data_IF_420622601112
#
_entry.id   IF_420622601112
#
_cell.length_a   1.000
_cell.length_b   1.000
_cell.length_c   1.000
_cell.angle_alpha   90.00
_cell.angle_beta   90.00
_cell.angle_gamma   90.00
#
_symmetry.space_group_name_H-M   'P 1'
#
loop_
_entity.id
_entity.type
_entity.pdbx_description
1 polymer ?
#
# COMPACT_ATOMS: atom_id res chain seq x y z
N UNK A 1 2.35 8.24 -49.78
CA UNK A 1 3.06 7.72 -48.22
C UNK A 1 2.34 7.84 -47.06
N UNK A 2 1.09 8.82 -47.53
CA UNK A 2 -0.22 8.77 -46.54
C UNK A 2 -0.57 7.21 -45.70
N UNK A 3 -1.05 6.12 -46.69
CA UNK A 3 -1.29 5.16 -46.18
C UNK A 3 -0.73 4.16 -45.54
N UNK A 4 0.75 4.12 -45.20
CA UNK A 4 1.66 3.25 -44.75
C UNK A 4 1.11 3.67 -43.14
N UNK A 5 1.14 4.85 -42.15
CA UNK A 5 1.74 5.33 -41.53
C UNK A 5 0.40 4.83 -40.28
N UNK A 6 -0.93 4.35 -40.79
CA UNK A 6 -2.07 4.23 -40.51
C UNK A 6 -2.29 2.86 -40.55
N UNK A 7 -1.54 1.78 -40.84
CA UNK A 7 -1.54 0.36 -40.81
C UNK A 7 -1.03 0.18 -39.91
N UNK A 8 0.49 1.05 -39.50
CA UNK A 8 1.66 0.54 -38.42
C UNK A 8 0.44 0.73 -36.70
N UNK A 9 -0.24 2.10 -36.66
CA UNK A 9 -1.12 2.29 -35.35
C UNK A 9 -2.41 1.39 -35.43
N UNK A 10 -2.96 1.10 -36.34
CA UNK A 10 -3.93 -0.28 -36.30
C UNK A 10 -3.18 -1.55 -36.01
N UNK A 11 -1.95 -1.62 -36.18
CA UNK A 11 -1.37 -2.93 -36.29
C UNK A 11 -0.87 -2.91 -34.65
N UNK A 12 -0.41 -1.79 -33.58
CA UNK A 12 -0.11 -1.89 -32.00
C UNK A 12 -1.07 -2.02 -31.83
N UNK A 13 -2.53 -1.38 -31.90
CA UNK A 13 -3.52 -1.75 -31.28
C UNK A 13 -4.23 -3.11 -31.49
N UNK A 14 -4.49 -4.17 -32.25
CA UNK A 14 -4.30 -5.29 -32.62
C UNK A 14 -3.37 -6.51 -31.86
N UNK A 15 -2.38 -6.03 -31.66
CA UNK A 15 -1.63 -7.03 -30.82
C UNK A 15 -1.82 -7.21 -29.32
N UNK A 16 -2.50 -5.92 -28.88
CA UNK A 16 -3.18 -5.96 -27.56
C UNK A 16 -4.07 -6.96 -27.45
N UNK A 17 -4.46 -7.13 -28.28
CA UNK A 17 -5.99 -8.03 -27.93
C UNK A 17 -5.77 -9.52 -28.50
N UNK A 18 -4.68 -10.43 -29.27
CA UNK A 18 -4.26 -11.59 -29.30
C UNK A 18 -3.27 -12.26 -29.19
N UNK A 19 -3.71 -12.94 -27.73
CA UNK A 19 -2.32 -13.85 -27.36
C UNK A 19 -2.33 -15.04 -28.15
N UNK A 20 -1.09 -14.83 -28.91
CA UNK A 20 -0.27 -16.54 -29.84
C UNK A 20 0.62 -16.42 -29.05
N UNK A 21 1.38 -17.30 -28.81
CA UNK A 21 2.93 -17.40 -28.94
C UNK A 21 3.41 -18.28 -29.51
N UNK A 22 3.90 -17.52 -30.73
CA UNK A 22 4.88 -18.45 -31.72
C UNK A 22 6.14 -17.68 -32.40
N UNK A 23 7.67 -17.97 -31.63
CA UNK A 23 9.09 -17.85 -32.34
C UNK A 23 9.47 -16.16 -32.64
N UNK A 24 10.11 -15.52 -32.08
CA UNK A 24 10.91 -14.96 -31.88
C UNK A 24 12.21 -15.23 -31.99
N UNK A 25 12.48 -15.47 -33.17
CA UNK A 25 14.68 -16.13 -33.34
C UNK A 25 15.71 -15.11 -32.66
N UNK A 26 16.06 -16.05 -31.65
CA UNK A 26 17.60 -15.60 -30.89
C UNK A 26 18.37 -14.34 -31.90
N UNK A 27 18.27 -13.34 -30.91
CA UNK A 27 19.73 -12.37 -31.42
C UNK A 27 20.87 -12.90 -30.48
N UNK A 28 21.57 -12.96 -31.04
CA UNK A 28 22.91 -13.02 -29.47
C UNK A 28 23.52 -11.51 -29.47
N UNK A 29 23.43 -11.64 -28.09
CA UNK A 29 23.88 -10.50 -27.24
C UNK A 29 25.23 -10.78 -27.54
N UNK A 30 26.33 -9.41 -27.37
CA UNK A 30 27.70 -10.84 -26.86
C UNK A 30 27.97 -9.87 -25.24
N UNK A 31 28.36 -10.68 -24.93
CA UNK A 31 28.38 -10.61 -23.29
C UNK A 31 29.45 -9.48 -22.98
N UNK A 32 29.27 -8.27 -21.79
CA UNK A 32 29.36 -7.29 -21.36
C UNK A 32 30.83 -8.07 -20.25
N UNK A 33 31.44 -6.85 -19.94
CA UNK A 33 32.98 -7.41 -19.50
C UNK A 33 32.57 -7.51 -17.84
N UNK A 34 33.05 -8.26 -17.25
CA UNK A 34 33.00 -8.79 -16.09
C UNK A 34 34.06 -7.48 -15.03
N UNK A 35 32.64 -6.77 -14.30
CA UNK A 35 33.63 -5.84 -13.49
C UNK A 35 33.94 -6.83 -12.04
N UNK A 36 35.10 -6.50 -11.47
CA UNK A 36 35.69 -7.47 -10.53
C UNK A 36 35.68 -6.19 -9.41
N UNK A 37 34.72 -6.28 -8.32
CA UNK A 37 34.86 -5.33 -7.33
C UNK A 37 36.07 -5.71 -6.48
N UNK A 38 37.04 -4.66 -6.53
CA UNK A 38 38.28 -4.30 -5.41
C UNK A 38 37.72 -4.30 -4.14
N UNK A 39 37.94 -4.85 -3.29
CA UNK A 39 37.90 -4.87 -1.81
C UNK A 39 38.70 -3.33 -1.07
N UNK A 40 38.00 -2.52 -0.54
CA UNK A 40 38.66 -1.63 0.51
C UNK A 40 39.43 -2.02 1.54
N UNK A 41 40.43 -1.66 2.24
CA UNK A 41 41.26 -2.27 3.34
C UNK A 41 39.82 -1.75 4.29
N UNK A 42 39.71 -2.87 5.52
CA UNK A 42 38.70 -2.86 6.58
C UNK A 42 40.53 -1.94 7.81
N UNK A 43 39.54 -0.98 8.39
CA UNK A 43 40.90 0.09 9.14
C UNK A 43 40.47 -0.50 10.39
N UNK A 44 41.03 -1.97 11.12
CA UNK A 44 40.74 -2.14 12.51
C UNK A 44 41.23 -0.97 14.05
N UNK A 45 39.77 -0.08 14.46
CA UNK A 45 40.66 0.96 15.51
C UNK A 45 40.74 0.16 16.82
N UNK A 46 41.95 -0.06 17.09
CA UNK A 46 42.05 -0.75 18.54
C UNK A 46 41.88 0.21 19.74
N UNK A 47 40.78 -0.01 20.88
CA UNK A 47 40.56 0.41 21.00
C UNK A 47 41.61 0.42 22.48
N UNK A 48 42.27 1.19 23.04
CA UNK A 48 42.73 1.33 24.42
C UNK A 48 42.38 1.24 25.75
N UNK A 49 42.21 0.35 26.34
CA UNK A 49 41.08 0.57 27.99
C UNK A 49 41.61 1.67 28.80
N UNK A 50 40.61 2.00 29.07
CA UNK A 50 41.11 3.16 30.47
C UNK A 50 40.86 2.94 31.59
N UNK A 51 42.00 3.19 32.37
CA UNK A 51 41.75 2.49 33.92
C UNK A 51 40.65 2.55 34.78
N UNK A 52 40.62 1.75 35.99
CA UNK A 52 39.64 1.36 36.31
C UNK A 52 39.87 2.37 37.90
N UNK A 53 39.34 3.46 38.43
CA UNK A 53 39.18 4.07 39.46
C UNK A 53 38.43 3.44 40.91
N UNK A 54 38.93 3.20 41.60
CA UNK A 54 38.68 2.87 42.79
C UNK A 54 37.73 3.54 43.84
N UNK A 55 36.36 2.58 43.93
CA UNK A 55 35.55 3.79 45.26
C UNK A 55 35.66 3.22 46.10
N UNK A 56 35.91 3.28 47.27
CA UNK A 56 35.91 3.35 48.68
C UNK A 56 34.41 3.24 49.40
N UNK A 57 34.12 2.83 50.06
CA UNK A 57 32.06 2.43 50.83
C UNK A 57 32.04 3.90 51.52
N UNK A 58 30.81 4.34 51.32
CA UNK A 58 30.50 5.19 52.07
C UNK A 58 29.15 4.60 52.85
N UNK A 59 29.68 5.15 54.20
CA UNK A 59 28.81 4.84 55.27
C UNK A 59 27.11 4.60 55.30
N UNK A 60 25.96 3.94 55.53
CA UNK A 60 24.57 4.07 55.50
C UNK A 60 24.05 4.91 56.72
N UNK A 61 23.65 5.54 56.27
CA UNK A 61 22.44 6.45 57.66
C UNK A 61 21.15 6.06 56.93
N UNK A 62 19.95 5.36 57.84
CA UNK A 62 18.60 4.75 57.18
C UNK A 62 17.85 6.06 57.14
N UNK A 63 17.20 5.98 56.72
CA UNK A 63 15.69 6.41 56.29
C UNK A 63 14.65 5.42 55.89
N UNK A 64 13.81 4.49 56.16
CA UNK A 64 12.83 3.92 55.76
C UNK A 64 11.86 4.93 54.88
N UNK A 65 11.48 5.56 53.73
CA UNK A 65 10.59 6.26 52.88
C UNK A 65 9.99 4.62 52.38
N UNK A 66 8.90 4.48 51.87
CA UNK A 66 8.50 3.50 50.98
C UNK A 66 8.47 3.82 49.75
N UNK A 67 9.54 3.61 49.30
CA UNK A 67 9.47 3.49 47.48
C UNK A 67 8.39 2.64 47.01
N UNK A 68 7.42 3.50 46.49
CA UNK A 68 6.23 2.97 45.51
C UNK A 68 7.00 2.40 44.32
N UNK A 69 6.97 0.59 44.29
CA UNK A 69 7.50 0.14 43.54
C UNK A 69 7.17 0.75 42.46
N UNK A 70 8.03 1.19 40.93
CA UNK A 70 7.48 1.75 39.49
C UNK A 70 6.24 0.66 39.19
N UNK A 71 5.33 1.20 39.16
CA UNK A 71 4.60 0.15 38.38
C UNK A 71 5.06 -0.44 37.22
N UNK A 72 4.91 -1.51 36.66
CA UNK A 72 5.97 -1.97 35.54
C UNK A 72 5.04 -1.41 34.06
N UNK A 73 6.47 -1.11 33.89
CA UNK A 73 5.89 0.12 32.07
C UNK A 73 5.84 -1.08 31.23
N UNK A 74 4.62 -1.39 31.22
CA UNK A 74 4.04 -2.25 30.10
C UNK A 74 4.90 -1.89 29.16
N UNK A 75 6.05 -2.62 28.21
CA UNK A 75 6.72 -2.12 27.10
C UNK A 75 5.29 -2.01 26.12
N UNK A 76 6.27 -1.13 25.18
CA UNK A 76 5.08 -0.57 24.21
C UNK A 76 4.56 -1.93 22.98
N UNK A 77 3.43 -2.35 22.78
CA UNK A 77 2.93 -3.46 22.68
C UNK A 77 3.73 -4.13 21.37
N UNK A 78 3.06 -5.41 20.83
CA UNK A 78 4.02 -5.85 19.88
C UNK A 78 3.42 -5.46 18.34
N UNK A 79 3.87 -3.65 17.89
CA UNK A 79 2.45 -3.62 16.68
C UNK A 79 3.67 -3.70 15.61
N UNK A 80 3.14 -4.11 14.34
CA UNK A 80 3.13 -4.06 13.33
C UNK A 80 2.82 -2.84 12.63
N UNK A 81 4.02 -1.96 12.10
CA UNK A 81 4.11 -0.42 11.51
C UNK A 81 4.18 -0.90 9.91
N UNK A 82 3.33 0.15 9.17
CA UNK A 82 3.92 -0.02 7.60
C UNK A 82 4.02 2.10 7.49
N UNK A 83 4.66 2.05 6.92
CA UNK A 83 5.17 3.40 6.74
C UNK A 83 5.37 3.30 4.79
N UNK A 84 4.32 4.48 4.61
CA UNK A 84 4.20 4.66 2.90
C UNK A 84 4.67 6.00 2.49
N UNK A 85 6.37 5.52 2.19
CA UNK A 85 6.21 6.80 1.25
C UNK A 85 6.27 6.80 -0.06
N UNK A 86 6.27 7.75 -0.85
CA UNK A 86 6.17 8.03 -2.24
C UNK A 86 7.11 9.04 -3.01
N UNK A 87 7.47 8.26 -4.24
CA UNK A 87 8.16 8.81 -5.07
C UNK A 87 7.36 9.50 -6.03
N UNK A 88 8.12 10.66 -6.70
CA UNK A 88 7.48 11.21 -7.88
C UNK A 88 8.71 11.74 -8.70
N UNK A 89 8.37 11.63 -10.22
CA UNK A 89 9.33 11.79 -10.87
C UNK A 89 8.64 13.00 -12.07
N UNK A 90 9.09 13.95 -12.55
CA UNK A 90 8.27 14.74 -13.45
C UNK A 90 8.96 15.37 -14.81
N UNK A 91 9.37 14.98 -16.00
CA UNK A 91 9.90 15.09 -17.00
C UNK A 91 8.89 16.24 -17.65
N UNK A 92 10.04 17.37 -18.44
CA UNK A 92 9.57 18.48 -18.99
C UNK A 92 10.18 18.30 -20.36
N UNK A 93 9.33 19.08 -21.33
CA UNK A 93 10.19 18.99 -22.74
C UNK A 93 11.31 19.63 -23.15
N UNK A 94 12.54 18.67 -23.50
CA UNK A 94 13.80 19.26 -23.71
C UNK A 94 14.74 20.01 -24.30
N UNK A 95 13.92 20.32 -25.37
CA UNK A 95 13.97 21.26 -26.05
C UNK A 95 13.08 22.85 -25.44
N UNK A 96 12.42 22.86 -24.67
CA UNK A 96 11.55 23.97 -23.90
C UNK A 96 11.85 24.39 -22.79
N UNK A 97 11.23 23.33 -21.83
CA UNK A 97 11.88 22.99 -20.57
C UNK A 97 10.84 23.53 -19.49
N UNK A 98 9.30 24.08 -20.33
CA UNK A 98 8.44 24.63 -19.69
C UNK A 98 7.03 23.64 -19.66
N UNK A 99 6.93 22.50 -20.66
CA UNK A 99 5.80 22.02 -20.88
C UNK A 99 5.69 20.57 -19.95
N UNK A 100 5.52 20.23 -19.42
CA UNK A 100 5.30 18.96 -18.56
C UNK A 100 4.84 17.22 -19.39
N UNK A 101 5.91 16.62 -20.01
CA UNK A 101 5.38 15.70 -20.53
C UNK A 101 5.15 14.12 -19.79
N UNK A 102 5.87 14.12 -18.77
CA UNK A 102 5.95 12.74 -18.08
C UNK A 102 5.21 13.29 -16.10
N UNK A 103 4.89 12.77 -16.25
CA UNK A 103 3.94 12.62 -14.52
C UNK A 103 4.19 10.64 -13.79
N UNK A 104 5.42 10.92 -13.31
CA UNK A 104 5.37 9.29 -12.29
C UNK A 104 5.87 8.82 -11.39
N UNK A 105 4.85 8.42 -10.90
CA UNK A 105 4.70 8.24 -9.14
C UNK A 105 4.62 6.32 -8.62
N UNK A 106 5.09 6.29 -7.78
CA UNK A 106 4.99 4.75 -6.92
C UNK A 106 4.68 5.33 -5.20
N UNK A 107 4.45 4.41 -5.15
CA UNK A 107 4.16 4.10 -3.28
C UNK A 107 5.06 3.65 -2.62
N UNK A 108 5.91 4.09 -2.12
CA UNK A 108 7.29 3.16 -0.99
C UNK A 108 6.57 2.41 -0.05
N UNK A 109 6.01 0.90 0.41
CA UNK A 109 5.44 1.17 1.66
C UNK A 109 6.87 0.08 2.24
N UNK A 110 6.96 0.10 3.51
CA UNK A 110 8.08 -0.39 4.41
C UNK A 110 7.43 -1.28 5.45
N UNK A 111 7.68 -2.37 5.96
CA UNK A 111 7.06 -2.82 7.12
C UNK A 111 8.36 -2.97 8.14
N UNK A 112 7.64 -2.76 9.37
CA UNK A 112 8.34 -2.49 11.11
C UNK A 112 7.78 -3.07 11.22
N UNK A 113 8.76 -4.35 12.14
CA UNK A 113 8.36 -5.74 13.21
C UNK A 113 9.48 -5.46 13.86
N UNK A 114 9.19 -4.84 15.28
CA UNK A 114 10.75 -4.98 16.17
C UNK A 114 10.60 -6.28 16.63
N UNK A 115 10.09 -7.22 17.20
CA UNK A 115 9.58 -8.06 17.50
C UNK A 115 9.95 -9.21 16.79
N UNK A 116 10.02 -9.39 15.35
CA UNK A 116 10.73 -10.41 14.21
C UNK A 116 11.33 -9.31 12.98
N UNK A 117 12.13 -9.05 13.40
CA UNK A 117 13.35 -9.08 12.47
C UNK A 117 13.53 -9.52 10.71
N UNK A 118 12.88 -11.15 10.71
CA UNK A 118 13.48 -11.35 10.13
C UNK A 118 12.09 -11.25 9.19
N UNK A 119 10.79 -11.28 9.52
CA UNK A 119 9.93 -11.64 9.15
C UNK A 119 9.39 -9.54 8.17
N UNK A 120 9.91 -9.17 8.79
CA UNK A 120 9.77 -8.09 8.43
C UNK A 120 10.87 -7.61 6.92
N UNK A 121 12.02 -8.56 6.82
CA UNK A 121 12.73 -8.36 5.69
C UNK A 121 12.77 -8.77 4.70
N UNK A 122 11.88 -10.08 4.84
CA UNK A 122 10.93 -10.93 3.47
C UNK A 122 9.94 -10.37 3.37
N UNK A 123 9.47 -9.86 3.93
CA UNK A 123 7.88 -8.96 3.13
C UNK A 123 9.09 -7.42 2.50
N UNK A 124 9.55 -7.10 3.15
CA UNK A 124 10.54 -5.59 2.38
C UNK A 124 11.27 -6.30 1.37
N UNK A 125 11.51 -7.34 0.94
CA UNK A 125 12.10 -8.25 -0.08
C UNK A 125 11.37 -8.04 -1.06
N UNK A 126 10.15 -8.33 -0.74
CA UNK A 126 8.83 -8.38 -1.92
C UNK A 126 8.33 -6.86 -2.31
N UNK A 127 8.73 -6.64 -1.50
CA UNK A 127 7.65 -5.05 -1.76
C UNK A 127 8.81 -3.95 -2.16
N UNK A 128 9.92 -3.79 -2.02
CA UNK A 128 10.79 -3.95 -2.75
C UNK A 128 11.16 -4.25 -4.38
N UNK A 129 10.56 -5.88 -4.40
CA UNK A 129 10.57 -6.40 -6.18
C UNK A 129 9.59 -5.79 -6.81
N UNK A 130 8.55 -4.69 -6.16
CA UNK A 130 7.05 -4.16 -6.25
C UNK A 130 7.85 -3.49 -7.30
N UNK A 131 8.45 -2.22 -6.62
CA UNK A 131 8.67 -0.95 -6.85
C UNK A 131 9.45 -1.38 -7.79
N UNK A 132 10.87 -2.03 -7.92
CA UNK A 132 12.15 -2.51 -8.79
C UNK A 132 10.84 -2.52 -10.23
N UNK A 133 10.45 -3.83 -10.06
CA UNK A 133 9.36 -3.86 -11.24
C UNK A 133 8.49 -3.04 -11.63
N UNK A 134 7.85 -1.89 -11.34
CA UNK A 134 6.95 -0.63 -11.56
C UNK A 134 7.90 0.26 -12.49
N UNK A 135 9.13 0.15 -11.93
CA UNK A 135 10.06 1.86 -12.40
C UNK A 135 10.43 0.87 -13.14
N UNK A 136 10.96 -0.41 -13.30
CA UNK A 136 11.93 -0.53 -14.77
C UNK A 136 11.14 -1.41 -15.79
N UNK A 137 9.83 -1.75 -15.71
CA UNK A 137 9.44 -2.20 -16.32
C UNK A 137 10.27 -3.68 -16.68
N UNK A 138 10.44 -4.43 -15.63
CA UNK A 138 11.27 -5.51 -16.03
C UNK A 138 10.82 -6.34 -14.74
N UNK A 139 9.82 -7.44 -15.27
CA UNK A 139 9.38 -8.46 -14.52
C UNK A 139 10.54 -9.25 -13.90
N UNK A 140 10.33 -9.29 -12.23
CA UNK A 140 11.28 -9.74 -10.99
C UNK A 140 10.73 -11.22 -10.79
N UNK A 141 10.05 -11.59 -11.23
CA UNK A 141 8.93 -13.03 -10.78
C UNK A 141 7.71 -13.04 -10.37
N UNK A 142 7.11 -11.46 -10.47
CA UNK A 142 6.22 -10.84 -10.21
C UNK A 142 4.73 -11.37 -10.61
N UNK A 143 5.11 -11.64 -11.93
CA UNK A 143 4.08 -11.90 -12.86
C UNK A 143 3.24 -10.76 -12.93
N UNK A 144 4.01 -9.58 -12.61
CA UNK A 144 2.92 -8.10 -13.42
C UNK A 144 3.83 -7.64 -14.54
N UNK A 145 3.38 -6.85 -15.36
CA UNK A 145 3.81 -6.22 -16.63
C UNK A 145 3.42 -4.81 -16.57
N UNK A 146 4.71 -3.98 -15.93
CA UNK A 146 4.27 -2.49 -16.22
C UNK A 146 5.64 -1.93 -17.48
N UNK A 147 4.80 -0.85 -18.10
CA UNK A 147 5.71 -0.13 -18.62
C UNK A 147 7.17 0.56 -18.32
N UNK A 148 6.99 0.74 -17.17
CA UNK A 148 8.21 1.37 -16.57
C UNK A 148 8.82 2.60 -16.98
N UNK A 149 9.22 3.31 -16.03
CA UNK A 149 9.70 4.79 -16.47
C UNK A 149 10.52 5.22 -17.80
N UNK A 150 11.26 4.56 -18.29
CA UNK A 150 12.42 4.81 -18.99
C UNK A 150 11.47 4.53 -20.59
N UNK A 151 10.83 3.16 -20.67
CA UNK A 151 9.57 3.30 -21.60
C UNK A 151 8.29 4.54 -21.61
N UNK A 152 8.10 4.87 -20.62
CA UNK A 152 7.22 5.98 -20.32
C UNK A 152 8.14 7.33 -20.85
N UNK A 153 8.84 7.20 -20.63
CA UNK A 153 9.83 9.35 -20.62
C UNK A 153 10.04 8.84 -22.24
N UNK A 154 10.62 7.99 -22.54
CA UNK A 154 10.92 7.61 -24.50
C UNK A 154 9.41 7.98 -25.11
N UNK A 155 8.64 7.14 -24.83
CA UNK A 155 7.59 7.24 -25.20
C UNK A 155 6.22 8.52 -25.61
N UNK A 156 6.67 9.40 -23.72
CA UNK A 156 6.42 10.58 -24.03
C UNK A 156 7.30 11.97 -24.86
N UNK A 157 8.30 11.89 -25.01
CA UNK A 157 8.98 12.38 -25.73
C UNK A 157 8.84 12.44 -27.40
N UNK A 158 8.40 11.43 -27.51
CA UNK A 158 8.24 10.81 -29.43
C UNK A 158 6.96 11.76 -29.43
N UNK A 159 5.69 11.38 -28.37
CA UNK A 159 4.61 11.53 -28.56
C UNK A 159 4.57 13.36 -29.12
N UNK A 160 5.51 14.27 -28.07
CA UNK A 160 5.71 15.36 -27.57
C UNK A 160 6.43 16.15 -29.23
N UNK A 161 7.33 15.64 -29.18
CA UNK A 161 8.04 15.67 -30.56
C UNK A 161 7.22 15.02 -31.77
N UNK A 162 6.01 14.30 -31.91
CA UNK A 162 5.10 14.23 -32.78
C UNK A 162 4.20 15.72 -33.06
N UNK A 163 3.38 15.79 -31.98
CA UNK A 163 2.63 16.68 -31.48
C UNK A 163 2.86 17.99 -32.09
N UNK A 164 4.01 18.23 -31.96
CA UNK A 164 4.90 19.71 -32.20
C UNK A 164 5.21 19.47 -33.65
N UNK A 165 5.89 18.92 -34.33
CA UNK A 165 6.32 19.00 -35.86
C UNK A 165 5.25 18.96 -36.71
N UNK A 166 4.10 17.67 -36.42
CA UNK A 166 2.96 18.11 -36.98
C UNK A 166 1.87 19.25 -36.51
N UNK A 167 1.91 19.92 -35.67
CA UNK A 167 0.99 21.13 -35.55
C UNK A 167 -0.56 20.08 -35.22
N UNK A 168 -0.38 19.24 -34.12
CA UNK A 168 -1.34 18.69 -34.20
C UNK A 168 -2.32 19.47 -32.87
N UNK A 169 -3.17 19.88 -32.97
CA UNK A 169 -4.24 20.83 -31.90
C UNK A 169 -4.76 20.11 -31.21
N UNK A 170 -5.06 19.45 -30.20
CA UNK A 170 -6.14 19.05 -29.29
C UNK A 170 -5.30 17.20 -28.71
N UNK A 171 -4.01 16.87 -29.38
CA UNK A 171 -3.48 15.88 -28.84
C UNK A 171 -2.69 16.05 -27.54
N UNK A 172 -3.28 15.27 -26.52
CA UNK A 172 -2.63 15.25 -24.72
C UNK A 172 -1.16 14.90 -24.93
N UNK A 173 -0.43 15.53 -24.66
CA UNK A 173 0.82 16.04 -24.51
C UNK A 173 1.45 15.59 -23.21
N UNK A 174 1.05 14.82 -22.21
CA UNK A 174 1.23 14.81 -20.87
C UNK A 174 0.80 13.23 -20.44
N UNK A 175 1.86 12.52 -20.49
CA UNK A 175 1.90 11.08 -19.84
C UNK A 175 2.10 10.98 -18.68
N UNK A 176 1.09 10.16 -17.74
CA UNK A 176 1.11 9.87 -16.02
C UNK A 176 1.41 8.42 -16.17
N UNK A 177 1.94 7.95 -15.28
CA UNK A 177 1.81 7.00 -14.28
C UNK A 177 2.17 6.20 -13.19
N UNK A 178 0.49 5.86 -12.30
CA UNK A 178 1.08 6.04 -10.72
C UNK A 178 0.67 4.54 -10.32
N UNK A 179 1.63 4.13 -9.75
CA UNK A 179 1.73 2.90 -8.84
C UNK A 179 0.99 3.83 -7.19
N UNK A 180 -0.22 3.26 -6.85
CA UNK A 180 -0.38 3.07 -4.95
C UNK A 180 -0.97 2.18 -4.83
N UNK A 181 -0.71 2.38 -2.99
CA UNK A 181 -0.88 1.02 -2.28
C UNK A 181 -1.77 1.75 -0.93
N UNK A 182 -3.14 0.49 -0.69
CA UNK A 182 -3.15 0.46 0.81
C UNK A 182 -3.13 -0.28 0.97
N UNK A 183 -3.18 -0.93 2.80
CA UNK A 183 -2.98 -1.39 3.30
C UNK A 183 -4.38 -2.07 3.66
N UNK A 184 -5.16 -3.25 3.15
CA UNK A 184 -6.59 -3.73 3.25
C UNK A 184 -6.53 -4.26 5.08
N UNK A 185 -5.49 -5.27 5.04
CA UNK A 185 -5.77 -5.58 6.76
C UNK A 185 -4.03 -5.86 7.00
N UNK A 186 -3.77 -5.35 8.15
CA UNK A 186 -2.85 -5.65 9.23
C UNK A 186 -3.13 -6.03 10.59
N UNK A 187 -2.51 -7.58 10.93
CA UNK A 187 -2.61 -8.15 12.11
C UNK A 187 -1.21 -8.83 12.79
N UNK A 188 -1.71 -9.53 13.65
CA UNK A 188 -0.21 -10.14 13.93
C UNK A 188 -0.09 -12.06 12.74
N UNK A 189 -1.12 -11.94 12.05
CA UNK A 189 -1.10 -13.00 11.44
C UNK A 189 -0.88 -12.53 9.70
N UNK A 190 -1.73 -11.77 9.33
CA UNK A 190 -1.60 -11.20 8.15
C UNK A 190 -1.35 -10.01 7.98
N UNK A 191 -0.77 -9.62 6.90
CA UNK A 191 -0.53 -8.28 6.10
C UNK A 191 -1.10 -8.55 4.61
N UNK A 192 -2.70 -7.13 4.49
CA UNK A 192 -3.04 -7.44 3.12
C UNK A 192 -3.03 -6.29 2.30
N UNK A 193 -2.39 -6.12 1.17
CA UNK A 193 -1.85 -4.64 0.62
C UNK A 193 -2.44 -5.22 -1.17
N UNK A 194 -3.82 -3.50 -1.08
CA UNK A 194 -4.18 -3.68 -2.76
C UNK A 194 -3.20 -2.64 -3.42
N UNK A 195 -2.75 -2.68 -4.67
CA UNK A 195 -2.27 -2.23 -5.46
C UNK A 195 -2.60 -1.58 -6.31
N UNK A 196 -2.80 -0.69 -6.36
CA UNK A 196 -4.01 0.14 -8.35
C UNK A 196 -2.88 0.90 -8.93
N UNK A 197 -2.57 0.52 -10.19
CA UNK A 197 -2.42 1.60 -11.41
C UNK A 197 -2.83 1.64 -11.62
N UNK A 198 -2.72 3.73 -12.05
CA UNK A 198 -3.23 4.18 -13.43
C UNK A 198 -2.26 4.83 -14.41
N UNK A 199 -2.35 4.50 -15.42
CA UNK A 199 -1.73 4.85 -16.61
C UNK A 199 -2.60 5.82 -17.63
N UNK A 200 -2.03 6.81 -18.24
CA UNK A 200 -2.09 7.39 -19.56
C UNK A 200 -0.77 8.19 -20.49
N UNK A 201 -1.18 7.51 -21.59
CA UNK A 201 -0.46 6.91 -22.64
C UNK A 201 -1.05 8.10 -23.96
N UNK A 202 -2.18 9.04 -23.71
CA UNK A 202 -2.72 9.19 -24.52
C UNK A 202 -4.03 8.37 -24.91
N UNK A 203 -4.92 9.47 -25.64
CA UNK A 203 -6.00 8.49 -26.15
C UNK A 203 -7.26 9.23 -25.43
N UNK A 204 -8.09 8.51 -25.30
CA UNK A 204 -9.81 8.83 -25.15
C UNK A 204 -10.11 8.76 -23.63
N UNK A 205 -9.01 7.78 -22.95
CA UNK A 205 -9.11 7.80 -21.68
C UNK A 205 -8.13 6.95 -20.63
N UNK A 206 -7.52 7.16 -19.60
CA UNK A 206 -6.63 6.32 -19.21
C UNK A 206 -6.69 5.00 -19.06
N UNK A 207 -5.74 4.18 -18.49
CA UNK A 207 -6.28 3.05 -17.99
C UNK A 207 -5.99 2.79 -16.44
N UNK A 208 -6.78 1.48 -15.75
CA UNK A 208 -6.35 1.37 -14.24
C UNK A 208 -6.22 -0.25 -14.16
N UNK A 209 -5.31 -0.54 -13.14
CA UNK A 209 -5.74 -1.69 -12.80
C UNK A 209 -5.07 -2.22 -11.56
N UNK A 210 -5.55 -3.26 -10.87
CA UNK A 210 -5.26 -3.45 -9.30
C UNK A 210 -4.82 -5.28 -9.25
N UNK A 211 -3.87 -5.02 -8.47
CA UNK A 211 -3.34 -6.28 -8.16
C UNK A 211 -3.09 -6.37 -6.32
N UNK A 212 -2.65 -7.85 -5.86
CA UNK A 212 -2.96 -7.48 -4.24
C UNK A 212 -1.63 -8.26 -3.73
N UNK A 213 -1.35 -8.16 -2.72
CA UNK A 213 -0.34 -9.26 -2.23
C UNK A 213 -0.55 -9.31 -0.59
N UNK A 214 -0.72 -10.21 0.05
CA UNK A 214 -1.31 -10.79 1.33
C UNK A 214 0.06 -11.75 1.61
N UNK A 215 0.44 -11.35 3.33
CA UNK A 215 1.86 -12.33 3.77
C UNK A 215 1.23 -12.91 5.06
N UNK A 216 2.10 -13.72 5.33
CA UNK A 216 1.97 -14.41 6.66
C UNK A 216 2.71 -13.93 7.57
N UNK A 217 2.64 -13.25 8.66
CA UNK A 217 3.44 -11.86 9.53
C UNK A 217 4.29 -13.33 10.67
N UNK A 218 3.93 -14.39 10.60
CA UNK A 218 4.58 -15.53 11.15
C UNK A 218 5.70 -16.04 10.08
N UNK A 219 5.83 -15.92 9.04
CA UNK A 219 7.24 -16.01 8.04
C UNK A 219 7.06 -14.98 7.48
N UNK A 220 6.62 -13.97 6.63
CA UNK A 220 7.18 -13.33 5.91
C UNK A 220 6.77 -13.83 4.50
N UNK A 221 6.42 -14.62 4.37
CA UNK A 221 6.05 -15.64 2.82
C UNK A 221 4.54 -14.81 2.63
N UNK A 222 4.69 -14.43 0.95
CA UNK A 222 3.69 -13.83 0.45
C UNK A 222 2.47 -15.39 0.43
N UNK A 223 1.50 -14.85 1.23
CA UNK A 223 0.32 -16.29 1.19
C UNK A 223 -0.62 -16.38 -0.63
N UNK A 224 -0.83 -17.85 -0.53
CA UNK A 224 -1.22 -18.31 -1.81
C UNK A 224 -2.20 -19.08 -1.45
N UNK A 225 -3.32 -19.17 -1.91
CA UNK A 225 -4.51 -19.89 -1.56
C UNK A 225 -4.49 -21.64 -1.47
N UNK A 226 -3.84 -22.06 -1.64
CA UNK A 226 -2.97 -22.98 -1.26
C UNK A 226 -2.91 -23.45 0.01
N UNK A 227 -2.15 -21.98 0.53
CA UNK A 227 -1.75 -21.80 1.69
C UNK A 227 -2.75 -21.35 2.82
N UNK A 228 -3.81 -21.41 2.60
CA UNK A 228 -4.70 -20.71 3.36
C UNK A 228 -5.89 -22.09 3.68
N UNK A 229 -5.66 -23.14 3.40
CA UNK A 229 -6.33 -24.66 3.40
C UNK A 229 -5.72 -25.71 3.07
N UNK A 230 -5.75 -26.54 4.05
CA UNK A 230 -5.19 -27.98 3.89
C UNK A 230 -5.67 -29.11 2.63
N UNK A 231 -6.80 -28.18 2.41
CA UNK A 231 -7.63 -29.04 1.05
C UNK A 231 -7.52 -27.82 0.28
N UNK A 232 -6.75 -27.13 -0.84
CA UNK A 232 -7.32 -26.29 -2.01
C UNK A 232 -8.06 -26.63 -3.05
N UNK A 233 -8.05 -28.07 -3.30
CA UNK A 233 -9.24 -28.51 -4.35
C UNK A 233 -10.75 -28.23 -3.61
N UNK A 234 -10.65 -28.14 -2.19
CA UNK A 234 -12.47 -27.70 -1.40
C UNK A 234 -12.26 -26.92 -1.37
N UNK A 235 -11.38 -25.94 -0.96
CA UNK A 235 -11.82 -24.49 -0.81
C UNK A 235 -11.88 -23.66 -2.05
N UNK A 236 -11.08 -23.94 -3.12
CA UNK A 236 -11.01 -23.89 -4.50
C UNK A 236 -12.36 -23.64 -5.17
N UNK A 237 -13.26 -25.14 -5.07
CA UNK A 237 -14.83 -25.40 -5.56
C UNK A 237 -15.79 -24.55 -4.56
N UNK A 238 -15.42 -24.32 -3.85
CA UNK A 238 -15.98 -23.77 -2.62
C UNK A 238 -15.82 -22.06 -2.71
N UNK A 239 -14.86 -21.65 -2.98
CA UNK A 239 -14.75 -19.81 -3.81
C UNK A 239 -15.35 -19.64 -4.71
N UNK A 240 -15.40 -20.44 -5.60
CA UNK A 240 -15.77 -20.70 -7.02
C UNK A 240 -17.35 -20.69 -6.70
N UNK A 241 -17.71 -21.84 -6.47
CA UNK A 241 -19.84 -21.42 -6.14
C UNK A 241 -20.04 -20.61 -4.91
N UNK A 242 -19.46 -20.03 -4.21
CA UNK A 242 -19.58 -19.12 -3.63
C UNK A 242 -19.73 -17.63 -4.41
N UNK A 243 -19.09 -17.49 -5.38
CA UNK A 243 -19.10 -16.28 -6.30
C UNK A 243 -20.40 -16.79 -7.54
N UNK A 244 -20.28 -17.56 -7.95
CA UNK A 244 -21.32 -18.14 -8.50
C UNK A 244 -22.85 -17.83 -7.64
N UNK A 245 -23.17 -18.25 -6.65
CA UNK A 245 -24.15 -17.85 -6.05
C UNK A 245 -24.50 -16.28 -5.61
N UNK A 246 -23.40 -15.77 -5.55
CA UNK A 246 -23.68 -14.22 -5.54
C UNK A 246 -24.19 -13.51 -6.49
N UNK A 247 -23.03 -13.54 -7.59
CA UNK A 247 -23.41 -13.32 -9.06
C UNK A 247 -25.11 -13.84 -9.41
N UNK A 248 -25.71 -14.72 -8.65
CA UNK A 248 -27.03 -15.42 -8.93
C UNK A 248 -28.12 -14.66 -7.79
N UNK A 249 -27.66 -14.04 -6.88
CA UNK A 249 -28.93 -13.33 -5.94
C UNK A 249 -28.37 -12.01 -6.16
N UNK A 250 -27.98 -11.53 -7.08
CA UNK A 250 -27.55 -10.25 -7.69
C UNK A 250 -28.50 -9.36 -7.68
N UNK A 251 -29.43 -8.66 -6.13
CA UNK A 251 -30.33 -7.84 -6.24
C UNK A 251 -30.50 -6.64 -6.20
N UNK A 252 -29.09 -6.22 -6.09
CA UNK A 252 -29.09 -4.58 -6.70
C UNK A 252 -28.71 -4.27 -7.86
N UNK A 253 -28.76 -5.48 -8.58
CA UNK A 253 -28.16 -5.08 -10.03
C UNK A 253 -26.68 -5.25 -10.47
N UNK A 254 -25.43 -5.49 -9.22
CA UNK A 254 -23.98 -5.25 -9.63
C UNK A 254 -23.49 -5.97 -10.58
N UNK A 255 -23.42 -7.57 -10.36
CA UNK A 255 -22.79 -8.08 -11.22
C UNK A 255 -23.96 -8.34 -12.55
N UNK A 256 -25.10 -8.24 -12.79
CA UNK A 256 -25.72 -8.09 -14.13
C UNK A 256 -25.21 -6.81 -14.97
N UNK A 257 -25.23 -5.81 -14.34
CA UNK A 257 -24.27 -4.75 -14.81
C UNK A 257 -22.96 -4.89 -15.11
N UNK A 258 -22.07 -5.86 -15.09
CA UNK A 258 -20.75 -5.95 -15.04
C UNK A 258 -20.21 -7.06 -15.51
N UNK A 259 -20.68 -8.44 -15.82
CA UNK A 259 -20.72 -9.66 -16.06
C UNK A 259 -21.40 -9.70 -17.26
N UNK A 260 -21.03 -9.73 -18.44
CA UNK A 260 -21.36 -9.81 -20.06
C UNK A 260 -20.99 -10.86 -20.41
N UNK A 261 -22.13 -11.96 -20.78
CA UNK A 261 -21.54 -13.12 -21.87
C UNK A 261 -20.49 -13.01 -22.95
N UNK A 262 -20.41 -12.23 -23.80
CA UNK A 262 -19.41 -12.26 -24.40
C UNK A 262 -18.40 -12.01 -23.95
N UNK A 263 -18.00 -11.63 -22.70
CA UNK A 263 -16.49 -10.90 -22.63
C UNK A 263 -15.94 -12.88 -21.27
N UNK A 264 -17.46 -13.96 -21.61
CA UNK A 264 -16.47 -14.68 -20.49
C UNK A 264 -16.05 -15.96 -21.74
N UNK A 265 -15.41 -17.22 -20.93
CA UNK A 265 -14.73 -17.87 -21.59
C UNK A 265 -15.39 -19.25 -21.82
N UNK A 266 -15.20 -19.93 -22.62
CA UNK A 266 -15.96 -20.95 -23.70
C UNK A 266 -17.23 -21.86 -22.34
N UNK A 267 -16.39 -22.04 -21.15
CA UNK A 267 -16.74 -22.51 -19.60
C UNK A 267 -17.42 -21.84 -19.09
N UNK A 268 -17.86 -20.16 -19.32
CA UNK A 268 -18.85 -19.59 -18.70
C UNK A 268 -18.03 -19.10 -17.55
N UNK A 269 -19.13 -18.38 -16.98
CA UNK A 269 -19.15 -18.17 -15.30
C UNK A 269 -18.44 -19.01 -14.47
N UNK A 270 -18.76 -20.43 -14.52
CA UNK A 270 -17.57 -21.47 -13.68
C UNK A 270 -16.43 -20.96 -13.88
N UNK A 271 -15.95 -21.32 -14.86
CA UNK A 271 -14.64 -21.20 -15.82
C UNK A 271 -14.04 -19.85 -15.47
N UNK A 272 -14.64 -18.35 -15.98
CA UNK A 272 -14.71 -17.14 -15.30
C UNK A 272 -13.81 -16.63 -13.59
N UNK A 273 -15.00 -17.47 -12.71
CA UNK A 273 -15.07 -17.03 -11.60
C UNK A 273 -13.64 -18.57 -11.06
N UNK A 274 -13.36 -19.56 -11.88
CA UNK A 274 -12.04 -19.88 -11.14
C UNK A 274 -11.08 -19.61 -11.74
N UNK A 275 -10.95 -18.68 -12.79
CA UNK A 275 -9.62 -17.78 -13.18
C UNK A 275 -9.40 -16.63 -12.38
N UNK A 276 -10.18 -16.06 -11.27
CA UNK A 276 -9.92 -15.18 -10.53
C UNK A 276 -9.43 -16.22 -9.14
N UNK A 277 -8.96 -16.81 -9.47
CA UNK A 277 -8.26 -17.42 -8.09
C UNK A 277 -7.01 -17.34 -8.62
N UNK A 278 -6.88 -16.79 -9.59
CA UNK A 278 -4.91 -16.35 -9.98
C UNK A 278 -4.60 -15.64 -8.15
N UNK A 279 -2.78 -16.14 -8.26
CA UNK A 279 -2.19 -14.85 -7.81
C UNK A 279 -2.45 -13.37 -7.67
N UNK A 280 -2.70 -12.08 -6.73
CA UNK A 280 -2.75 -11.02 -7.66
C UNK A 280 -3.61 -10.67 -7.41
N UNK A 281 -5.08 -11.40 -7.42
CA UNK A 281 -6.01 -10.94 -7.72
C UNK A 281 -7.52 -11.45 -6.39
N UNK A 282 -6.93 -10.92 -5.32
CA UNK A 282 -7.45 -11.40 -3.88
C UNK A 282 -6.87 -10.87 -2.73
N UNK A 283 -7.46 -10.77 -2.03
CA UNK A 283 -7.13 -9.86 -0.45
C UNK A 283 -7.70 -9.92 0.50
N UNK A 284 -7.38 -9.67 1.53
CA UNK A 284 -8.34 -9.84 2.73
C UNK A 284 -8.27 -8.53 3.08
N UNK A 285 -9.49 -8.28 4.42
CA UNK A 285 -9.59 -6.66 4.18
C UNK A 285 -10.46 -7.32 6.09
N UNK A 286 -11.49 -6.11 6.34
CA UNK A 286 -11.53 -6.37 7.89
C UNK A 286 -13.07 -7.31 7.47
N UNK A 287 -13.65 -7.50 6.58
CA UNK A 287 -14.94 -8.28 6.38
C UNK A 287 -15.02 -9.49 5.99
N UNK A 288 -13.72 -9.82 5.12
CA UNK A 288 -13.40 -10.79 4.77
C UNK A 288 -12.48 -10.98 3.52
N UNK A 289 -12.74 -12.00 2.67
CA UNK A 289 -11.81 -12.44 1.35
C UNK A 289 -12.26 -11.77 0.13
N UNK A 290 -12.11 -11.03 -0.39
CA UNK A 290 -12.50 -10.17 -1.76
C UNK A 290 -11.48 -10.87 -2.93
N UNK A 291 -12.35 -11.32 -3.89
CA UNK A 291 -11.63 -11.65 -5.07
C UNK A 291 -12.35 -10.21 -6.11
N UNK A 292 -11.16 -9.93 -6.97
CA UNK A 292 -11.51 -8.73 -8.27
C UNK A 292 -11.15 -9.42 -9.35
N UNK A 293 -11.69 -8.61 -10.53
CA UNK A 293 -11.64 -8.85 -11.94
C UNK A 293 -10.79 -7.81 -12.65
N UNK A 294 -9.70 -8.47 -13.41
CA UNK A 294 -8.96 -7.35 -14.48
C UNK A 294 -10.26 -6.44 -15.05
N UNK A 295 -9.98 -4.95 -15.44
CA UNK A 295 -10.53 -4.59 -16.82
C UNK A 295 -11.14 -5.27 -18.02
N UNK A 296 -12.25 -5.28 -18.79
CA UNK A 296 -12.48 -6.20 -19.70
C UNK A 296 -11.90 -8.11 -19.45
N UNK A 297 -12.55 -8.12 -18.08
CA UNK A 297 -12.45 -9.27 -17.96
C UNK A 297 -13.60 -10.10 -17.65
N UNK A 298 -14.43 -9.36 -17.36
CA UNK A 298 -16.11 -9.88 -17.10
C UNK A 298 -17.09 -9.33 -17.87
N UNK A 299 -16.43 -8.25 -18.12
CA UNK A 299 -17.24 -6.89 -19.11
C UNK A 299 -16.39 -5.90 -19.91
N UNK A 300 -17.13 -4.77 -20.49
CA UNK A 300 -16.53 -4.08 -21.02
C UNK A 300 -15.46 -2.98 -19.93
N UNK A 301 -15.09 -2.14 -20.60
CA UNK A 301 -14.11 -0.87 -19.46
C UNK A 301 -15.49 -0.17 -18.52
N UNK A 302 -16.21 0.32 -19.25
CA UNK A 302 -17.39 0.70 -18.61
C UNK A 302 -18.05 0.06 -17.34
N UNK A 303 -17.88 -1.26 -17.13
CA UNK A 303 -18.04 -2.18 -16.48
C UNK A 303 -17.54 -2.20 -15.34
N UNK A 304 -15.91 -2.02 -15.38
CA UNK A 304 -14.74 -1.49 -14.04
C UNK A 304 -14.51 -3.19 -14.15
N UNK A 305 -14.15 -3.00 -12.68
CA UNK A 305 -13.29 -4.17 -11.58
C UNK A 305 -14.83 -4.08 -10.82
N UNK A 306 -15.10 -5.60 -11.26
CA UNK A 306 -16.08 -6.59 -11.06
C UNK A 306 -15.17 -7.04 -9.22
N UNK A 307 -16.15 -7.19 -8.53
CA UNK A 307 -15.98 -7.90 -6.90
C UNK A 307 -16.73 -8.81 -6.60
N UNK A 308 -15.65 -9.62 -5.86
CA UNK A 308 -17.04 -10.71 -5.07
C UNK A 308 -16.14 -10.89 -3.57
N UNK A 309 -16.92 -10.82 -2.72
CA UNK A 309 -16.60 -10.78 -0.85
C UNK A 309 -17.14 -11.70 -0.52
N UNK A 310 -16.07 -12.39 0.12
CA UNK A 310 -16.45 -13.81 0.75
C UNK A 310 -16.74 -13.51 2.30
N UNK A 311 -17.54 -13.49 3.04
CA UNK A 311 -17.68 -13.00 4.70
C UNK A 311 -16.84 -13.88 5.65
N UNK A 312 -16.34 -13.37 6.53
CA UNK A 312 -15.28 -14.35 7.44
C UNK A 312 -16.14 -15.54 7.91
N UNK A 313 -17.39 -15.32 8.30
CA UNK A 313 -18.69 -16.33 8.57
C UNK A 313 -18.90 -17.52 7.76
N UNK A 314 -18.34 -17.25 6.41
CA UNK A 314 -18.35 -18.46 5.72
C UNK A 314 -17.19 -18.94 5.25
N UNK A 315 -15.94 -18.49 5.73
CA UNK A 315 -14.52 -18.84 5.71
C UNK A 315 -14.49 -19.83 6.82
N UNK A 316 -15.21 -20.15 7.79
CA UNK A 316 -15.08 -20.67 8.95
C UNK A 316 -15.02 -22.31 8.79
N UNK A 317 -13.71 -22.99 9.13
CA UNK A 317 -13.50 -24.34 8.67
C UNK A 317 -13.39 -24.50 7.78
N UNK A 318 -13.16 -23.52 6.12
CA UNK A 318 -12.18 -23.52 4.99
C UNK A 318 -11.30 -23.00 4.84
N UNK A 319 -10.87 -22.45 5.93
CA UNK A 319 -9.15 -21.76 5.74
C UNK A 319 -8.61 -21.70 7.03
N UNK A 320 -7.50 -21.83 7.49
CA UNK A 320 -6.97 -21.99 8.83
C UNK A 320 -7.34 -21.12 9.43
N UNK A 321 -7.58 -21.43 10.86
CA UNK A 321 -8.49 -20.49 12.09
C UNK A 321 -7.95 -19.04 12.16
N UNK A 322 -6.22 -19.21 11.71
CA UNK A 322 -5.42 -17.81 12.42
C UNK A 322 -5.61 -17.34 11.03
N UNK A 323 -5.71 -17.50 9.69
CA UNK A 323 -6.61 -16.19 8.69
C UNK A 323 -7.73 -15.61 8.92
N UNK A 324 -8.50 -16.50 9.86
CA UNK A 324 -9.88 -15.42 10.33
C UNK A 324 -9.31 -14.11 11.00
N UNK A 325 -10.41 -13.19 10.43
CA UNK A 325 -10.08 -11.85 11.42
C UNK A 325 -9.97 -12.54 13.46
N UNK A 326 -9.45 -11.71 13.84
CA UNK A 326 -9.38 -11.95 15.27
C UNK A 326 -10.59 -11.47 16.18
N UNK A 327 -11.51 -12.09 16.59
CA UNK A 327 -12.70 -12.05 17.08
C UNK A 327 -13.06 -11.32 17.85
N UNK A 328 -12.05 -11.17 18.99
CA UNK A 328 -11.99 -10.66 20.68
C UNK A 328 -11.17 -9.67 20.72
N UNK A 329 -10.78 -8.07 20.81
CA UNK A 329 -9.98 -7.52 21.40
C UNK A 329 -10.73 -6.92 22.75
N UNK A 330 -10.05 -6.43 23.68
CA UNK A 330 -10.19 -5.93 24.71
C UNK A 330 -9.32 -4.92 25.17
N UNK A 331 -10.05 -3.78 25.61
CA UNK A 331 -9.74 -2.59 25.88
C UNK A 331 -10.09 -1.17 25.42
N UNK A 332 -9.53 -0.11 26.29
CA UNK A 332 -10.64 1.48 25.79
C UNK A 332 -9.67 2.55 25.42
N UNK A 333 -9.48 2.16 24.01
CA UNK A 333 -8.60 3.50 23.79
C UNK A 333 -9.15 4.31 23.10
N UNK A 334 -8.18 5.68 22.99
CA UNK A 334 -8.50 6.58 22.23
C UNK A 334 -6.89 7.28 21.50
N UNK A 335 -7.08 7.96 20.58
CA UNK A 335 -6.04 8.66 19.79
C UNK A 335 -6.37 10.24 20.23
N UNK A 336 -5.57 11.11 20.84
CA UNK A 336 -5.17 12.56 20.72
C UNK A 336 -4.25 13.00 20.17
N UNK A 337 -3.99 14.31 19.88
CA UNK A 337 -2.71 15.27 19.42
C UNK A 337 -2.37 16.10 20.41
N UNK A 338 -1.14 16.67 20.41
CA UNK A 338 -0.56 17.16 21.39
C UNK A 338 0.69 17.82 20.66
N UNK A 339 1.43 18.99 21.14
CA UNK A 339 2.81 19.64 20.37
C UNK A 339 3.72 19.19 21.55
N UNK A 340 4.82 18.52 20.43
CA UNK A 340 6.18 18.12 21.27
C UNK A 340 7.16 19.16 22.03
N UNK A 341 6.88 20.41 21.72
CA UNK A 341 7.72 22.02 21.82
C UNK A 341 7.51 21.96 22.94
N UNK A 342 6.36 21.30 24.27
CA UNK A 342 6.17 21.47 26.07
C UNK A 342 6.29 20.16 26.21
N UNK A 343 6.88 19.57 26.25
CA UNK A 343 7.08 17.63 26.46
C UNK A 343 9.12 18.12 27.50
N UNK A 344 8.24 18.14 28.54
CA UNK A 344 9.49 18.05 29.50
C UNK A 344 8.86 16.85 30.24
N UNK A 345 9.65 15.68 29.65
CA UNK A 345 9.75 14.16 29.84
C UNK A 345 7.72 13.70 29.49
N UNK A 346 7.83 13.49 27.73
CA UNK A 346 6.75 12.76 27.65
C UNK A 346 6.27 11.54 28.69
N UNK A 347 5.48 11.27 28.93
CA UNK A 347 4.58 9.93 29.62
C UNK A 347 5.00 8.62 28.57
N UNK A 348 4.66 8.90 27.49
CA UNK A 348 4.38 7.85 26.68
C UNK A 348 5.90 7.52 25.72
N UNK A 349 6.41 6.28 25.24
CA UNK A 349 7.08 6.27 24.17
C UNK A 349 6.92 6.12 22.88
N UNK A 350 7.76 6.87 22.56
CA UNK A 350 7.61 6.94 20.92
C UNK A 350 7.96 5.72 20.26
N UNK A 351 6.42 5.70 19.42
CA UNK A 351 7.04 3.94 18.93
C UNK A 351 7.88 4.32 17.57
N UNK A 352 7.32 5.68 16.41
CA UNK A 352 7.59 5.58 15.24
C UNK A 352 7.90 6.98 15.06
N UNK A 353 8.49 7.59 13.41
CA UNK A 353 8.54 8.82 13.30
C UNK A 353 7.92 8.96 11.66
N UNK A 354 6.72 9.62 11.64
CA UNK A 354 6.35 9.82 10.07
C UNK A 354 6.61 11.50 9.80
N UNK A 355 7.31 11.60 8.98
CA UNK A 355 7.68 12.21 8.02
C UNK A 355 6.68 13.04 7.46
N UNK A 356 5.56 13.97 6.99
CA UNK A 356 4.85 13.93 5.75
C UNK A 356 5.10 15.30 5.38
N UNK A 357 5.74 16.66 5.54
CA UNK A 357 6.43 17.42 5.07
C UNK A 357 7.95 17.87 6.20
N UNK A 358 8.69 18.01 5.49
CA UNK A 358 10.06 17.80 6.14
C UNK A 358 10.06 19.74 7.19
N UNK A 359 9.00 20.87 6.16
CA UNK A 359 8.97 22.02 6.72
C UNK A 359 7.90 22.15 7.83
N UNK A 360 7.29 21.24 8.29
CA UNK A 360 6.22 20.83 8.71
C UNK A 360 6.13 20.76 10.55
N UNK A 361 5.26 21.18 11.68
CA UNK A 361 5.41 20.96 12.91
C UNK A 361 5.37 19.61 13.04
N UNK A 362 6.47 19.54 14.73
CA UNK A 362 6.73 18.72 15.08
C UNK A 362 5.20 18.36 15.77
N UNK A 363 4.40 17.11 15.67
CA UNK A 363 3.21 16.56 16.47
C UNK A 363 3.46 15.29 16.90
N UNK A 364 3.10 15.31 18.22
CA UNK A 364 2.62 13.61 19.19
C UNK A 364 1.31 13.31 18.92
N UNK A 365 1.02 12.10 18.32
CA UNK A 365 -0.30 11.69 17.83
C UNK A 365 -0.10 10.41 19.04
N UNK A 366 -1.16 10.33 19.98
CA UNK A 366 -0.64 9.51 21.24
C UNK A 366 -2.02 8.73 21.53
N UNK A 367 -1.59 7.08 22.00
CA UNK A 367 -2.72 6.22 21.96
C UNK A 367 -2.69 6.00 23.73
N UNK A 368 -3.97 6.83 24.23
CA UNK A 368 -4.41 6.17 25.65
C UNK A 368 -5.09 4.77 25.80
N UNK A 369 -4.27 4.30 26.26
CA UNK A 369 -5.21 2.48 26.08
C UNK A 369 -4.93 1.92 25.11
N UNK A 370 -5.43 0.90 24.23
CA UNK A 370 -5.14 0.42 23.14
C UNK A 370 -6.00 0.16 22.16
N UNK A 371 -5.39 0.34 20.84
CA UNK A 371 -6.93 0.77 19.58
C UNK A 371 -5.68 -0.08 18.34
N UNK A 372 -6.58 -0.47 17.60
CA UNK A 372 -6.39 -1.40 16.74
C UNK A 372 -6.22 -0.48 15.16
N UNK A 373 -5.55 -1.48 14.19
CA UNK A 373 -5.62 -1.03 12.86
C UNK A 373 -6.04 0.53 12.85
N UNK A 374 -4.58 1.46 13.26
CA UNK A 374 -4.69 2.58 13.58
C UNK A 374 -3.91 3.04 12.00
N UNK A 375 -5.02 4.23 11.59
CA UNK A 375 -4.55 4.82 9.86
C UNK A 375 -3.98 5.94 9.80
N UNK A 376 -2.99 6.85 9.03
CA UNK A 376 -3.19 7.67 8.73
C UNK A 376 -3.02 8.20 7.01
N UNK A 377 -4.15 8.66 7.07
CA UNK A 377 -3.92 9.30 4.99
C UNK A 377 -4.02 10.51 4.92
N UNK A 378 -3.98 10.82 3.80
CA UNK A 378 -3.96 12.39 3.36
C UNK A 378 -5.24 12.63 2.92
N UNK A 379 -6.01 14.23 3.10
CA UNK A 379 -7.65 14.02 2.80
C UNK A 379 -7.32 15.33 1.90
N UNK A 380 -8.47 15.33 0.94
CA UNK A 380 -8.59 16.14 0.03
C UNK A 380 -10.16 16.57 -0.09
N UNK A 381 -10.52 18.14 -0.07
CA UNK A 381 -11.88 18.23 0.25
C UNK A 381 -12.28 18.71 -1.44
N UNK A 382 -13.62 18.60 -1.95
CA UNK A 382 -14.42 18.35 -3.06
C UNK A 382 -15.72 19.16 -2.83
N UNK A 383 -16.55 18.29 -2.24
CA UNK A 383 -17.57 19.04 -1.95
C UNK A 383 -18.15 18.59 0.18
N UNK A 384 -17.25 17.58 0.42
CA UNK A 384 -16.49 16.77 1.67
C UNK A 384 -15.30 16.22 1.63
N UNK A 385 -14.85 16.41 2.68
CA UNK A 385 -13.68 15.85 2.93
C UNK A 385 -13.50 13.84 2.03
N UNK A 386 -12.26 13.50 1.53
CA UNK A 386 -12.20 12.70 0.75
C UNK A 386 -11.01 12.18 1.35
N UNK A 387 -10.96 10.47 1.77
CA UNK A 387 -9.68 10.07 2.44
C UNK A 387 -8.78 9.68 0.71
N UNK A 388 -7.37 10.08 1.11
CA UNK A 388 -6.96 10.14 0.02
C UNK A 388 -5.73 9.27 -0.23
N UNK A 389 -4.16 9.36 -0.52
CA UNK A 389 -2.86 8.31 -0.30
C UNK A 389 -2.79 8.14 1.77
N UNK A 390 -2.85 6.48 1.73
CA UNK A 390 -2.47 5.82 2.58
C UNK A 390 -1.17 6.30 3.16
N UNK A 391 -0.60 6.63 4.37
CA UNK A 391 1.11 7.40 4.37
C UNK A 391 1.62 6.12 5.66
N UNK A 392 0.59 5.59 6.42
CA UNK A 392 1.34 4.80 7.89
C UNK A 392 0.24 4.05 8.28
N UNK A 393 0.55 3.55 9.03
CA UNK A 393 -0.85 2.29 9.55
C UNK A 393 0.02 1.45 10.74
N UNK A 394 -0.59 1.11 11.47
CA UNK A 394 -0.55 -0.08 12.48
C UNK A 394 -1.11 -1.22 12.89
N UNK A 395 -1.19 -2.24 13.31
CA UNK A 395 -1.55 -3.33 13.74
C UNK A 395 -2.92 -3.10 15.00
N UNK A 396 -1.86 -2.06 16.31
CA UNK A 396 -2.34 -1.84 17.04
C UNK A 396 -1.19 -0.87 17.81
N UNK A 397 -1.77 -0.17 18.55
CA UNK A 397 -0.96 0.96 19.69
C UNK A 397 -1.52 0.83 20.84
N UNK A 398 -0.51 0.84 21.75
CA UNK A 398 -0.76 0.85 23.28
C UNK A 398 -0.11 1.51 24.25
N UNK A 399 -0.82 2.87 24.43
CA UNK A 399 0.37 3.76 25.48
C UNK A 399 1.26 4.11 25.03
N UNK A 400 1.30 4.15 23.79
CA UNK A 400 2.55 4.59 23.23
C UNK A 400 2.21 6.29 22.19
N UNK A 401 2.95 6.92 21.33
CA UNK A 401 3.29 7.79 20.78
C UNK A 401 3.92 8.03 19.32
N UNK A 402 2.83 8.23 18.29
CA UNK A 402 3.87 8.69 17.02
C UNK A 402 3.64 9.92 16.81
N UNK A 403 5.47 10.51 16.83
CA UNK A 403 5.63 11.27 16.43
C UNK A 403 5.08 11.63 14.97
N UNK A 404 4.91 12.87 14.70
CA UNK A 404 4.36 13.46 13.08
C UNK A 404 5.01 14.60 12.82
N UNK A 405 5.51 14.72 11.71
CA UNK A 405 6.13 16.08 11.28
C UNK A 405 4.99 16.50 9.96
N UNK A 406 4.22 17.32 10.42
CA UNK A 406 3.56 17.64 9.18
C UNK A 406 3.16 19.21 9.01
N UNK A 407 3.02 19.68 7.91
CA UNK A 407 1.96 20.98 7.77
C UNK A 407 0.62 20.67 8.14
N UNK A 408 -0.03 21.66 9.24
CA UNK A 408 -1.20 21.21 9.28
C UNK A 408 -2.27 22.59 9.15
N UNK A 409 -2.53 22.90 7.82
CA UNK A 409 -3.37 23.95 7.64
C UNK A 409 -4.77 24.50 8.45
N UNK A 410 -4.33 26.10 9.15
CA UNK A 410 -5.64 26.45 9.71
C UNK A 410 -7.14 26.17 8.86
N UNK A 411 -8.29 25.60 9.93
CA UNK A 411 -9.48 25.53 8.81
C UNK A 411 -9.53 24.49 7.78
N UNK A 412 -8.78 23.79 7.25
CA UNK A 412 -8.47 22.74 6.48
C UNK A 412 -7.92 21.85 6.94
N UNK A 413 -8.38 20.77 6.99
CA UNK A 413 -7.65 19.52 7.63
C UNK A 413 -7.13 18.94 6.38
N UNK A 414 -5.84 18.08 6.54
CA UNK A 414 -5.19 17.52 5.79
C UNK A 414 -4.80 15.88 5.61
N UNK A 415 -4.78 15.75 7.04
CA UNK A 415 -4.62 14.51 7.49
C UNK A 415 -6.16 13.75 8.34
N UNK A 416 -6.33 12.61 7.86
CA UNK A 416 -7.23 11.41 8.50
C UNK A 416 -6.28 10.73 9.13
N UNK A 417 -6.91 10.59 10.71
CA UNK A 417 -6.50 9.15 11.70
C UNK A 417 -7.95 8.22 11.71
N UNK A 418 -7.56 7.27 11.42
CA UNK A 418 -8.86 6.34 11.81
C UNK A 418 -8.00 5.39 12.49
N UNK A 419 -9.02 4.63 13.59
CA UNK A 419 -8.44 3.17 14.02
C UNK A 419 -9.86 3.18 14.62
N UNK A 420 -9.37 1.65 15.53
CA UNK A 420 -10.90 1.10 15.96
C UNK A 420 -10.31 0.67 17.20
N UNK A 421 -11.83 0.75 18.20
CA UNK A 421 -11.62 0.52 19.63
C UNK A 421 -12.29 -1.31 19.57
N UNK A 422 -11.80 -1.68 20.72
CA UNK A 422 -12.20 -3.35 20.83
C UNK A 422 -13.26 -3.77 20.84
N UNK A 423 -14.62 -3.09 21.51
CA UNK A 423 -15.80 -2.88 20.64
C UNK A 423 -16.31 -2.92 18.75
N UNK A 424 -15.10 -2.89 18.11
CA UNK A 424 -15.55 -2.58 16.96
C UNK A 424 -16.03 -1.35 16.24
N UNK A 425 -16.05 -0.54 17.23
CA UNK A 425 -16.45 0.81 16.50
C UNK A 425 -15.17 1.64 16.01
N UNK A 426 -15.18 2.27 14.76
CA UNK A 426 -14.87 2.86 13.71
C UNK A 426 -14.76 3.97 14.20
N UNK A 427 -13.45 4.93 14.32
CA UNK A 427 -13.24 6.29 14.93
C UNK A 427 -12.80 6.49 13.67
N UNK A 428 -13.32 7.84 12.88
CA UNK A 428 -12.56 9.19 11.70
C UNK A 428 -12.50 10.26 12.58
N UNK A 429 -10.93 10.97 12.34
CA UNK A 429 -10.72 12.18 12.86
C UNK A 429 -9.73 12.80 12.20
N UNK A 430 -10.32 13.97 11.58
CA UNK A 430 -9.14 15.25 10.97
C UNK A 430 -8.44 15.59 11.49
N UNK A 431 -6.87 15.74 11.33
CA UNK A 431 -6.36 16.72 12.06
C UNK A 431 -6.26 17.90 11.56
N UNK A 432 -6.15 19.28 12.87
CA UNK A 432 -6.94 20.40 12.12
C UNK A 432 -5.71 20.84 13.16
N UNK A 433 -5.51 22.77 12.81
CA UNK A 433 -5.20 23.88 13.85
C UNK A 433 -6.45 24.66 13.97
N UNK A 434 -6.44 25.20 15.63
CA UNK A 434 -7.27 25.83 15.76
C UNK A 434 -7.21 27.25 15.70
N UNK A 435 -8.10 28.01 15.05
CA UNK A 435 -7.59 29.77 14.79
C UNK A 435 -7.43 30.48 15.51
N UNK A 436 -8.26 30.29 16.93
CA UNK A 436 -7.91 31.23 18.09
C UNK A 436 -6.71 31.12 19.08
N UNK A 437 -5.98 30.08 18.61
CA UNK A 437 -4.82 29.82 19.71
C UNK A 437 -3.58 28.79 19.28
N UNK A 438 -4.12 28.24 17.98
CA UNK A 438 -2.82 27.61 16.98
C UNK A 438 -2.53 26.60 17.42
N UNK A 439 -3.69 25.89 18.38
CA UNK A 439 -3.46 24.19 18.87
C UNK A 439 -3.87 23.56 18.14
N UNK A 440 -3.63 22.32 18.26
CA UNK A 440 -3.65 20.96 17.51
C UNK A 440 -5.60 20.12 17.79
N UNK A 441 -5.74 20.22 17.24
CA UNK A 441 -7.28 19.03 17.72
C UNK A 441 -7.51 17.93 16.40
N UNK A 442 -7.94 17.23 17.08
CA UNK A 442 -8.56 15.75 15.82
C UNK A 442 -10.12 16.11 16.21
N UNK A 443 -11.07 16.79 15.13
CA UNK A 443 -12.09 16.56 14.74
C UNK A 443 -12.94 15.38 14.46
N UNK A 444 -13.82 15.00 15.09
CA UNK A 444 -14.80 13.94 14.54
C UNK A 444 -15.32 14.34 13.21
N UNK A 445 -15.16 13.08 11.86
CA UNK A 445 -15.73 13.66 11.26
C UNK A 445 -16.26 12.37 10.66
N UNK A 446 -17.12 12.51 9.95
CA UNK A 446 -18.28 11.22 8.90
C UNK A 446 -17.48 11.26 7.46
N UNK A 447 -16.36 10.84 7.97
CA UNK A 447 -15.53 10.17 6.23
C UNK A 447 -16.11 9.02 5.67
N UNK A 448 -16.61 9.06 5.04
CA UNK A 448 -16.93 8.04 4.17
C UNK A 448 -15.95 7.78 2.91
N UNK A 449 -15.43 6.67 3.60
CA UNK A 449 -14.35 6.06 2.54
C UNK A 449 -14.90 5.96 1.17
N UNK A 450 -14.29 6.71 0.18
CA UNK A 450 -14.51 6.23 -1.13
C UNK A 450 -13.30 5.60 -1.46
N UNK A 451 -13.78 4.05 -1.78
CA UNK A 451 -13.80 2.96 -1.87
C UNK A 451 -12.99 2.70 -3.91
#
# INVERSE_FOLDING_TARGET
>A
MKKTVSLLLAVFMALSLCGCAESLQQIEIPPFPEVTPTPAPIETMTQTPTPTEEVQPATQVGADIPVASPEPTEEPGNAILVNIGRTSLTDYDPAEGQELILDFSYDMPRVIYENDLIVAQEVNEVLATIEETFYSGQDYGLKQEFIGYNTMLESAEDNFTYARDYQVEGMPLEFSDALSVKVQRLDENMLSMLYTESNYTGGAHGNYGQFAYSFDMTTGQVLTLDRLSGDYDALADFLVQTMLTLAEQDADGYYSERIVEDFLPAGGREEAFRNLLREGSWYFDREGLLFFSSLYELGPYAAGITEFRIPYAQLEGKIEPRFLFPAERSGKGRVTVDELANQDGGKLPILDKLVVNEDGQELCLMAEGEVYDVRISSVYYVDKFYEGAQLWCASSLKNCALQLQAVVPEGLPNLLITYYTADGERHGKLLSQSGADGSFMLVDDDIEAVG
#
